data_IF_355100360380
#
_entry.id   IF_355100360380
#
_cell.length_a   1.000
_cell.length_b   1.000
_cell.length_c   1.000
_cell.angle_alpha   90.00
_cell.angle_beta   90.00
_cell.angle_gamma   90.00
#
_symmetry.space_group_name_H-M   'P 1'
#
loop_
_entity.id
_entity.type
_entity.pdbx_description
1 polymer ?
#
# COMPACT_ATOMS: atom_id res chain seq x y z
N UNK A 1 12.34 -15.84 19.12
CA UNK A 1 11.83 -16.55 18.37
C UNK A 1 11.08 -16.13 17.34
N UNK A 2 10.54 -14.98 16.75
CA UNK A 2 9.98 -14.43 15.96
C UNK A 2 11.24 -13.33 15.10
N UNK A 3 12.23 -12.94 15.81
CA UNK A 3 13.44 -12.59 15.78
C UNK A 3 14.57 -13.49 14.86
N UNK A 4 14.35 -14.72 14.87
CA UNK A 4 15.21 -15.77 14.26
C UNK A 4 14.91 -16.06 12.45
N UNK A 5 13.18 -15.89 12.60
CA UNK A 5 12.61 -16.13 11.44
C UNK A 5 13.12 -14.76 10.70
N UNK A 6 13.19 -13.56 11.51
CA UNK A 6 12.94 -12.70 11.04
C UNK A 6 14.46 -12.16 10.20
N UNK A 7 15.21 -12.86 10.65
CA UNK A 7 17.02 -12.28 10.34
C UNK A 7 17.40 -13.45 9.47
N UNK A 8 16.53 -14.78 9.20
CA UNK A 8 16.35 -15.66 8.00
C UNK A 8 16.05 -14.89 7.00
N UNK A 9 15.16 -14.09 7.11
CA UNK A 9 14.32 -13.26 5.45
C UNK A 9 15.50 -12.62 5.33
N UNK A 10 16.27 -11.66 6.61
CA UNK A 10 17.26 -9.96 6.09
C UNK A 10 18.95 -11.48 5.17
N UNK A 11 18.45 -12.90 5.75
CA UNK A 11 19.94 -13.66 5.22
C UNK A 11 19.31 -14.57 3.85
N UNK A 12 18.22 -13.79 3.09
CA UNK A 12 18.24 -14.60 1.73
C UNK A 12 17.49 -15.41 2.05
N UNK A 13 16.64 -16.12 3.34
CA UNK A 13 15.92 -16.87 3.31
C UNK A 13 14.85 -17.14 2.38
N UNK A 14 14.26 -15.99 1.82
CA UNK A 14 12.90 -16.33 0.78
C UNK A 14 13.60 -16.71 -0.51
N UNK A 15 14.83 -16.72 -0.81
CA UNK A 15 15.01 -17.63 -2.22
C UNK A 15 14.18 -19.16 -3.16
N UNK A 16 14.00 -19.45 -1.63
CA UNK A 16 13.79 -20.94 -2.17
C UNK A 16 11.96 -21.19 -1.96
N UNK A 17 11.56 -19.87 -1.96
CA UNK A 17 10.05 -19.40 -1.98
C UNK A 17 9.48 -18.59 -3.26
N UNK A 18 10.12 -17.60 -4.16
CA UNK A 18 10.52 -17.59 -5.31
C UNK A 18 9.59 -17.96 -6.38
N UNK A 19 8.02 -17.41 -6.71
CA UNK A 19 7.13 -17.75 -7.46
C UNK A 19 5.94 -18.04 -6.38
N UNK A 20 6.42 -17.99 -4.83
CA UNK A 20 5.17 -17.93 -4.20
C UNK A 20 5.14 -17.42 -3.38
N UNK A 21 3.61 -17.03 -2.17
CA UNK A 21 3.44 -16.21 -1.52
C UNK A 21 4.49 -16.57 -0.58
N UNK A 22 4.86 -14.78 0.33
CA UNK A 22 5.68 -14.98 1.59
C UNK A 22 5.16 -15.20 2.67
N UNK A 23 4.08 -15.27 3.47
CA UNK A 23 3.64 -16.15 4.12
C UNK A 23 3.48 -17.52 4.08
N UNK A 24 3.72 -18.37 3.08
CA UNK A 24 4.34 -19.64 3.00
C UNK A 24 5.59 -19.85 3.78
N UNK A 25 6.80 -18.89 3.42
CA UNK A 25 7.43 -19.00 4.12
C UNK A 25 7.68 -19.12 5.78
N UNK A 26 6.89 -18.02 6.35
CA UNK A 26 6.49 -18.35 7.82
C UNK A 26 5.97 -19.50 8.61
N UNK A 27 5.41 -19.82 7.78
CA UNK A 27 4.65 -20.88 8.04
C UNK A 27 5.26 -22.08 8.17
N UNK A 28 5.95 -22.35 6.89
CA UNK A 28 6.64 -23.42 7.05
C UNK A 28 8.21 -23.38 7.96
N UNK A 29 8.43 -22.35 8.00
CA UNK A 29 9.65 -21.62 9.16
C UNK A 29 9.47 -22.36 10.80
N UNK A 30 7.60 -21.56 10.87
CA UNK A 30 6.86 -21.60 12.35
C UNK A 30 7.00 -23.30 12.41
N UNK A 31 6.36 -24.01 11.70
CA UNK A 31 5.79 -25.34 11.79
C UNK A 31 7.50 -25.92 11.89
N UNK A 32 8.58 -26.17 11.50
CA UNK A 32 10.07 -26.67 11.29
C UNK A 32 10.29 -26.42 12.53
N UNK A 33 10.50 -25.52 13.13
CA UNK A 33 10.69 -24.87 14.43
C UNK A 33 9.89 -25.48 15.79
N UNK A 34 8.72 -25.57 15.42
CA UNK A 34 7.66 -25.47 17.00
C UNK A 34 6.84 -26.78 16.54
N UNK A 35 6.38 -27.46 15.55
CA UNK A 35 5.56 -28.21 15.03
C UNK A 35 5.50 -29.45 16.11
N UNK A 36 6.48 -29.97 16.83
CA UNK A 36 6.39 -30.84 17.60
C UNK A 36 6.71 -30.01 19.44
N UNK A 37 6.68 -28.97 19.49
CA UNK A 37 6.56 -28.58 20.69
C UNK A 37 4.85 -28.15 21.04
N UNK A 38 4.37 -27.58 19.75
CA UNK A 38 2.74 -26.85 20.20
C UNK A 38 2.03 -27.83 19.83
N UNK A 39 1.02 -27.84 20.62
CA UNK A 39 0.03 -28.26 20.27
C UNK A 39 -1.05 -27.20 19.24
N UNK A 40 -2.28 -28.18 18.37
CA UNK A 40 -2.04 -27.73 17.39
C UNK A 40 -3.30 -25.62 17.76
N UNK A 41 -3.82 -26.48 18.37
CA UNK A 41 -4.67 -24.50 19.38
C UNK A 41 -3.36 -23.44 18.94
N UNK A 42 -2.34 -23.77 20.21
CA UNK A 42 -1.42 -23.03 20.22
C UNK A 42 -0.53 -22.51 19.12
N UNK A 43 -0.54 -23.33 18.26
CA UNK A 43 0.53 -23.15 17.05
C UNK A 43 -0.49 -22.34 16.25
N UNK A 44 -1.89 -22.20 15.89
CA UNK A 44 -2.69 -21.88 15.21
C UNK A 44 -2.73 -20.21 15.87
N UNK A 45 -2.72 -19.95 17.22
CA UNK A 45 -2.88 -18.79 17.47
C UNK A 45 -1.74 -18.28 17.27
N UNK A 46 -0.05 -18.69 17.47
CA UNK A 46 0.75 -18.06 17.23
C UNK A 46 1.30 -17.52 15.64
N UNK A 47 0.80 -18.54 15.14
CA UNK A 47 0.86 -18.45 13.57
C UNK A 47 0.10 -17.48 12.85
N UNK A 48 -1.45 -16.86 13.75
CA UNK A 48 -2.06 -15.80 13.30
C UNK A 48 -1.66 -14.40 13.71
N UNK A 49 -1.16 -14.70 15.49
CA UNK A 49 0.16 -13.46 15.98
C UNK A 49 1.09 -13.00 14.94
N UNK A 50 1.80 -14.04 14.11
CA UNK A 50 2.84 -13.89 13.68
C UNK A 50 2.55 -13.30 12.36
N UNK A 51 1.04 -13.88 11.73
CA UNK A 51 0.67 -12.89 10.48
C UNK A 51 -0.13 -11.44 11.22
N UNK A 52 -0.10 -10.92 11.80
CA UNK A 52 -0.96 -10.07 12.44
C UNK A 52 0.38 -8.88 12.41
N UNK A 53 1.74 -9.39 13.02
CA UNK A 53 2.51 -8.35 13.20
C UNK A 53 3.56 -8.41 12.10
N UNK A 54 3.37 -9.18 11.07
CA UNK A 54 4.52 -8.84 9.56
C UNK A 54 3.44 -8.04 8.92
N UNK A 55 2.12 -8.54 9.01
CA UNK A 55 1.06 -7.47 8.02
C UNK A 55 1.07 -6.02 8.65
N UNK A 56 1.53 -5.58 10.07
CA UNK A 56 1.58 -4.70 10.49
C UNK A 56 2.74 -3.76 10.14
N UNK A 57 3.69 -4.81 10.06
CA UNK A 57 4.97 -3.93 9.67
C UNK A 57 5.38 -3.57 8.33
N UNK A 58 4.69 -4.22 7.41
CA UNK A 58 5.01 -4.73 6.07
C UNK A 58 3.74 -3.84 5.09
N UNK A 59 2.94 -3.38 6.09
CA UNK A 59 1.80 -2.85 5.46
C UNK A 59 0.74 -3.61 4.46
N UNK A 60 0.64 -4.91 5.11
CA UNK A 60 -0.15 -6.01 4.02
C UNK A 60 -1.23 -6.28 4.91
N UNK A 61 -2.29 -6.28 3.65
CA UNK A 61 -3.77 -6.60 3.42
C UNK A 61 -3.52 -8.32 3.97
N UNK A 62 -2.51 -9.33 3.63
CA UNK A 62 -2.18 -10.31 3.94
C UNK A 62 -1.06 -11.29 3.53
N UNK A 63 -0.42 -11.65 4.71
CA UNK A 63 0.81 -12.30 3.80
C UNK A 63 0.58 -13.24 2.92
N UNK A 64 -0.13 -13.50 2.43
CA UNK A 64 -0.51 -14.86 1.38
C UNK A 64 -0.74 -14.23 0.38
N UNK A 65 -1.03 -12.79 0.10
CA UNK A 65 -0.91 -12.18 -0.98
C UNK A 65 0.14 -11.24 -1.43
N UNK A 66 1.49 -11.24 -0.48
CA UNK A 66 2.85 -10.68 -0.93
C UNK A 66 3.28 -12.02 -1.43
N UNK A 67 3.69 -11.65 -2.78
CA UNK A 67 5.08 -12.23 -3.32
C UNK A 67 6.53 -12.34 -2.50
N UNK A 68 6.59 -13.59 -2.22
CA UNK A 68 8.30 -13.64 -1.59
C UNK A 68 9.07 -12.94 -2.51
N UNK A 69 8.84 -12.96 -3.97
CA UNK A 69 10.25 -12.51 -4.76
C UNK A 69 10.10 -10.70 -4.41
N UNK A 70 9.15 -10.10 -4.23
CA UNK A 70 8.84 -8.86 -4.17
C UNK A 70 9.79 -8.14 -2.40
N UNK A 71 9.37 -9.83 -1.61
CA UNK A 71 9.74 -8.90 -0.19
C UNK A 71 11.23 -9.49 0.04
N UNK A 72 11.88 -10.01 -0.83
CA UNK A 72 13.03 -10.42 -0.94
C UNK A 72 13.92 -9.46 -1.93
N UNK A 73 12.91 -8.68 -2.87
CA UNK A 73 13.73 -7.43 -3.14
C UNK A 73 13.74 -6.35 -2.11
N UNK A 74 13.17 -6.21 -1.35
CA UNK A 74 12.88 -5.02 -0.15
C UNK A 74 14.00 -4.92 0.56
N UNK A 75 14.84 -4.06 0.07
CA UNK A 75 16.20 -3.84 1.37
C UNK A 75 15.31 -2.83 2.73
N UNK A 76 15.56 -3.33 3.70
CA UNK A 76 15.32 -3.03 4.85
C UNK A 76 16.23 -1.44 5.18
N UNK A 77 15.74 -0.59 5.32
CA UNK A 77 16.80 0.84 5.46
C UNK A 77 17.12 0.46 6.98
N UNK A 78 17.82 0.51 7.72
CA UNK A 78 18.08 0.57 9.44
C UNK A 78 18.34 1.90 9.39
N UNK A 79 18.09 2.59 10.83
CA UNK A 79 17.31 2.26 11.46
C UNK A 79 16.03 2.82 11.77
N UNK A 80 14.88 1.77 12.27
CA UNK A 80 13.90 1.66 11.93
C UNK A 80 13.55 3.32 13.32
N UNK A 81 12.35 4.17 12.34
CA UNK A 81 12.35 5.64 13.15
C UNK A 81 10.79 5.41 13.76
N UNK A 82 10.54 5.74 14.73
CA UNK A 82 8.75 6.30 15.37
C UNK A 82 8.46 7.46 15.63
N UNK A 83 8.21 7.71 14.81
CA UNK A 83 6.98 8.98 15.12
C UNK A 83 6.33 9.48 16.78
N UNK A 84 6.97 9.84 17.81
CA UNK A 84 6.25 9.39 19.33
C UNK A 84 5.21 10.19 19.73
N UNK A 85 5.13 11.38 18.52
CA UNK A 85 4.36 12.72 18.71
C UNK A 85 2.88 12.49 17.81
N UNK A 86 2.85 11.02 16.97
CA UNK A 86 1.93 11.34 15.72
C UNK A 86 2.70 11.18 14.26
N UNK A 87 2.23 10.34 13.77
CA UNK A 87 3.02 10.73 12.10
C UNK A 87 2.48 12.04 11.40
N UNK A 88 0.66 12.12 11.85
CA UNK A 88 0.28 13.68 11.32
C UNK A 88 1.59 14.58 11.35
N UNK A 89 2.04 15.06 12.11
CA UNK A 89 3.09 15.68 12.40
C UNK A 89 3.76 16.05 11.25
N UNK A 90 4.42 15.00 10.57
CA UNK A 90 5.21 15.26 9.67
C UNK A 90 4.03 15.55 8.44
N UNK A 91 3.23 15.55 8.02
CA UNK A 91 2.18 16.09 7.17
C UNK A 91 1.81 17.25 7.59
N UNK A 92 1.69 17.74 8.79
CA UNK A 92 1.34 19.38 9.35
C UNK A 92 2.82 20.48 8.80
N UNK A 93 3.59 19.62 8.63
CA UNK A 93 4.69 20.17 8.72
C UNK A 93 5.55 20.63 7.09
N UNK A 94 4.99 19.36 6.10
CA UNK A 94 5.11 19.67 4.90
C UNK A 94 3.88 20.82 4.03
N UNK A 95 2.92 20.78 5.22
CA UNK A 95 1.37 21.60 4.87
C UNK A 95 2.33 23.11 4.81
N UNK A 96 3.12 23.36 5.73
CA UNK A 96 3.71 24.75 5.64
C UNK A 96 4.61 25.32 4.69
N UNK A 97 4.91 24.63 3.65
CA UNK A 97 5.32 25.02 2.82
C UNK A 97 4.47 25.03 1.64
N UNK A 98 2.72 25.16 1.65
CA UNK A 98 1.71 24.98 0.80
C UNK A 98 0.72 25.78 1.33
N UNK A 99 0.39 26.79 0.47
CA UNK A 99 -0.41 27.91 0.50
C UNK A 99 -1.96 27.41 1.09
N UNK A 100 -2.27 27.85 2.02
CA UNK A 100 -3.11 27.34 2.82
C UNK A 100 -4.48 27.57 1.51
N UNK A 101 -4.84 28.28 0.63
CA UNK A 101 -5.89 28.73 -0.11
C UNK A 101 -5.79 27.71 -1.15
N UNK A 102 -4.85 26.83 -1.25
CA UNK A 102 -4.49 26.03 -2.37
C UNK A 102 -5.02 24.50 -2.03
N UNK A 103 -5.33 24.07 -0.57
CA UNK A 103 -5.67 23.30 -0.07
C UNK A 103 -6.84 23.38 0.31
N UNK A 104 -7.69 22.28 -0.73
CA UNK A 104 -9.26 22.17 -0.17
C UNK A 104 -9.64 20.59 0.54
N UNK A 105 -9.99 21.27 1.38
CA UNK A 105 -10.42 19.83 2.80
C UNK A 105 -12.24 19.76 2.73
N UNK A 106 -12.56 19.02 2.49
CA UNK A 106 -13.63 18.37 2.67
C UNK A 106 -14.19 18.79 0.72
N UNK A 107 -13.68 18.46 0.45
CA UNK A 107 -13.87 18.70 -1.58
C UNK A 107 -13.38 17.79 -2.25
N UNK A 108 -14.63 16.62 -2.37
CA UNK A 108 -14.15 14.95 -3.00
C UNK A 108 -14.24 15.71 -4.27
N UNK A 109 -13.93 14.85 -4.92
CA UNK A 109 -13.26 14.97 -6.42
C UNK A 109 -14.47 14.04 -6.77
N UNK A 110 -15.62 14.45 -7.56
CA UNK A 110 -16.46 13.44 -8.57
C UNK A 110 -16.23 12.77 -9.90
N UNK A 111 -15.38 13.88 -10.51
CA UNK A 111 -15.41 13.58 -12.02
C UNK A 111 -13.95 14.64 -12.21
N UNK A 112 -13.37 13.87 -13.43
CA UNK A 112 -11.93 14.47 -13.97
C UNK A 112 -12.33 14.14 -15.98
N UNK A 113 -11.96 15.13 -16.25
CA UNK A 113 -11.91 15.44 -17.28
C UNK A 113 -10.70 15.86 -17.80
N UNK A 114 -9.61 15.17 -18.68
CA UNK A 114 -8.16 14.97 -19.12
C UNK A 114 -7.69 14.73 -20.41
N UNK A 115 -8.58 14.48 -21.39
CA UNK A 115 -8.45 13.97 -22.56
C UNK A 115 -9.41 14.90 -23.57
N UNK A 116 -9.64 15.71 -23.33
CA UNK A 116 -10.49 16.33 -24.32
C UNK A 116 -9.90 17.35 -24.53
N UNK A 117 -10.67 17.35 -26.52
CA UNK A 117 -9.85 18.55 -27.22
C UNK A 117 -10.33 20.04 -26.55
N UNK A 118 -10.19 20.58 -25.75
CA UNK A 118 -10.24 21.66 -24.93
C UNK A 118 -9.23 22.21 -24.88
N UNK A 119 -8.17 22.69 -25.55
CA UNK A 119 -7.31 23.47 -25.18
C UNK A 119 -5.91 22.83 -24.57
N UNK A 120 -5.64 21.43 -24.50
CA UNK A 120 -4.87 20.47 -23.38
C UNK A 120 -5.07 20.65 -21.74
N UNK A 121 -5.92 20.91 -21.15
CA UNK A 121 -6.47 21.26 -20.00
C UNK A 121 -7.03 20.09 -19.51
N UNK A 122 -6.91 19.33 -18.56
CA UNK A 122 -7.97 19.13 -17.14
C UNK A 122 -8.33 19.77 -16.44
N UNK A 123 -9.85 19.63 -16.59
CA UNK A 123 -11.12 19.69 -15.48
C UNK A 123 -10.81 19.04 -14.67
N UNK A 124 -11.24 19.57 -13.28
CA UNK A 124 -11.45 18.55 -12.25
C UNK A 124 -12.77 18.90 -11.87
N UNK A 125 -13.93 18.49 -11.48
CA UNK A 125 -15.38 18.70 -11.10
C UNK A 125 -15.45 17.61 -9.31
N UNK A 126 -16.14 19.28 -8.60
CA UNK A 126 -16.06 18.23 -6.52
C UNK A 126 -17.41 18.17 -7.31
N UNK A 127 -17.89 17.16 -5.42
CA UNK A 127 -19.03 17.11 -5.44
C UNK A 127 -20.41 18.53 -4.97
N UNK A 128 -19.46 19.17 -4.99
CA UNK A 128 -19.96 20.57 -4.32
C UNK A 128 -20.27 21.36 -5.67
N UNK A 129 -20.06 20.87 -7.12
CA UNK A 129 -19.77 21.00 -8.14
C UNK A 129 -18.94 22.87 -8.20
N UNK A 130 -17.81 22.97 -7.59
CA UNK A 130 -16.69 23.16 -8.12
C UNK A 130 -15.90 23.07 -9.34
N UNK A 131 -15.13 23.88 -9.87
CA UNK A 131 -14.27 23.18 -11.07
C UNK A 131 -13.05 24.27 -10.92
N UNK A 132 -12.05 22.88 -11.51
CA UNK A 132 -10.26 23.62 -11.23
C UNK A 132 -10.33 23.23 -12.70
N UNK A 133 -9.55 24.26 -13.44
CA UNK A 133 -8.47 23.94 -14.79
C UNK A 133 -7.16 23.84 -14.16
N UNK A 134 -6.63 23.36 -15.33
CA UNK A 134 -4.98 23.03 -14.92
C UNK A 134 -4.59 22.64 -16.33
N UNK A 135 -2.92 22.46 -16.69
CA UNK A 135 -2.53 21.79 -18.47
C UNK A 135 -2.13 20.56 -17.61
N UNK A 136 -2.14 20.25 -15.92
CA UNK A 136 -1.35 18.89 -15.91
C UNK A 136 -2.48 18.37 -14.68
N UNK A 137 -2.70 17.61 -14.70
CA UNK A 137 -3.37 16.99 -13.04
C UNK A 137 -2.19 15.64 -11.97
N UNK A 138 -2.12 15.85 -10.82
CA UNK A 138 -1.16 14.78 -10.53
C UNK A 138 -2.15 14.07 -9.13
N UNK A 139 -2.16 12.45 -9.48
CA UNK A 139 -3.20 11.49 -9.16
C UNK A 139 -2.15 11.41 -7.58
N UNK A 140 -2.65 10.99 -6.53
CA UNK A 140 -2.35 10.31 -5.38
C UNK A 140 -3.43 10.01 -4.90
N UNK A 141 -4.46 9.42 -5.67
CA UNK A 141 -5.44 8.48 -4.69
C UNK A 141 -5.12 7.02 -4.68
N UNK A 142 -5.80 6.81 -3.37
CA UNK A 142 -4.79 5.14 -3.34
C UNK A 142 -5.26 4.29 -4.29
N UNK A 143 -4.49 3.39 -4.60
CA UNK A 143 -5.30 2.16 -5.94
C UNK A 143 -6.40 1.56 -5.74
N UNK A 144 -6.88 1.48 -4.45
CA UNK A 144 -8.06 0.29 -4.50
C UNK A 144 -9.33 1.26 -4.70
N UNK A 145 -8.94 2.61 -4.39
CA UNK A 145 -10.30 3.84 -4.47
C UNK A 145 -10.06 3.57 -5.95
N UNK A 146 -8.94 3.80 -6.77
CA UNK A 146 -9.21 3.83 -8.25
C UNK A 146 -9.64 2.54 -8.96
N UNK A 147 -9.56 1.90 -8.12
CA UNK A 147 -10.04 0.23 -9.20
C UNK A 147 -11.80 0.18 -8.56
N UNK A 148 -11.87 0.92 -7.70
CA UNK A 148 -13.90 0.79 -7.50
C UNK A 148 -14.21 1.69 -8.12
N UNK A 149 -13.19 2.68 -8.59
CA UNK A 149 -13.95 4.56 -9.09
C UNK A 149 -13.64 4.88 -10.67
N UNK A 150 -12.60 4.37 -11.10
CA UNK A 150 -12.34 4.84 -12.35
C UNK A 150 -12.82 5.00 -13.28
N UNK A 151 -14.35 4.37 -13.57
CA UNK A 151 -15.15 4.31 -14.66
C UNK A 151 -16.04 5.10 -14.56
N UNK A 152 -16.06 6.23 -13.15
CA UNK A 152 -16.91 6.95 -13.28
C UNK A 152 -16.42 8.32 -12.81
N UNK A 153 -15.19 8.62 -12.58
CA UNK A 153 -14.28 9.15 -12.28
C UNK A 153 -13.58 9.65 -13.21
N UNK A 154 -13.05 9.10 -14.14
CA UNK A 154 -12.57 9.76 -15.12
C UNK A 154 -13.66 10.17 -16.51
N UNK A 155 -13.32 10.77 -17.62
CA UNK A 155 -13.65 11.03 -18.84
C UNK A 155 -12.64 11.37 -19.67
N UNK A 156 -12.61 11.29 -20.85
CA UNK A 156 -12.96 9.56 -21.40
C UNK A 156 -11.93 8.78 -20.23
N UNK A 157 -12.46 7.80 -20.04
CA UNK A 157 -12.05 6.43 -19.11
C UNK A 157 -10.40 6.11 -19.46
N UNK A 158 -9.71 5.74 -18.36
CA UNK A 158 -8.46 5.47 -18.41
C UNK A 158 -8.06 4.00 -18.79
N UNK A 159 -7.10 4.41 -20.13
CA UNK A 159 -6.73 3.49 -20.80
C UNK A 159 -7.05 2.13 -20.06
N UNK A 160 -6.61 0.82 -20.67
CA UNK A 160 -6.85 -0.46 -20.30
C UNK A 160 -5.35 -0.94 -19.90
N UNK A 161 -4.54 -0.69 -20.41
CA UNK A 161 -3.72 -0.92 -19.88
C UNK A 161 -2.96 -0.46 -18.14
N UNK A 162 -3.38 0.81 -18.48
CA UNK A 162 -3.43 1.23 -16.83
C UNK A 162 -4.29 1.07 -15.84
N UNK A 163 -5.63 0.40 -16.46
CA UNK A 163 -6.79 -0.37 -15.70
C UNK A 163 -6.48 -1.67 -15.06
N UNK A 164 -5.31 -2.67 -15.81
CA UNK A 164 -4.92 -3.62 -15.60
C UNK A 164 -3.85 -3.84 -14.49
N UNK A 165 -3.08 -2.47 -14.59
CA UNK A 165 -2.37 -2.54 -13.41
C UNK A 165 -2.31 -1.90 -11.94
N UNK A 166 -3.83 -1.94 -12.08
CA UNK A 166 -4.43 -1.50 -10.78
C UNK A 166 -5.13 -3.03 -10.30
N UNK A 167 -5.42 -4.04 -11.14
CA UNK A 167 -6.04 -5.39 -10.61
C UNK A 167 -5.62 -6.11 -10.29
#
# INVERSE_FOLDING_TARGET
VINNILKEVKSGGLQNYIGQAVGKFYVDRFKALWGSVLDQSSMHAWIYYLHQMICGRDGLSGWFKASAQDASNFKHMEPDYYWKTGADQAVHYLLRGVPSESVHLSTPVCRIFWDVNDNNEVLVVTADGSSYRSGALVLTIPPSVIKETHSMLFTPNLPIEAIEAFE
#
